data_IF_666573962297
#
_entry.id   IF_666573962297
#
_cell.length_a   1.000
_cell.length_b   1.000
_cell.length_c   1.000
_cell.angle_alpha   90.00
_cell.angle_beta   90.00
_cell.angle_gamma   90.00
#
_symmetry.space_group_name_H-M   'P 1'
#
loop_
_entity.id
_entity.type
_entity.pdbx_description
1 polymer ?
#
# COMPACT_ATOMS: atom_id res chain seq x y z
N UNK A 1 -26.42 -16.80 -4.10
CA UNK A 1 -26.96 -17.04 -2.95
C UNK A 1 -25.84 -17.86 -1.67
N UNK A 2 -25.19 -16.69 -1.30
CA UNK A 2 -24.27 -17.77 -0.09
C UNK A 2 -24.61 -17.39 0.78
N UNK A 3 -25.38 -18.61 1.60
CA UNK A 3 -25.36 -17.67 3.24
C UNK A 3 -24.19 -17.42 3.50
N UNK A 4 -24.30 -16.07 4.61
CA UNK A 4 -23.09 -15.46 5.13
C UNK A 4 -23.48 -15.78 6.16
N UNK A 5 -22.95 -16.82 7.19
CA UNK A 5 -22.50 -16.41 8.70
C UNK A 5 -21.75 -15.19 8.90
N UNK A 6 -22.43 -14.29 8.87
CA UNK A 6 -21.65 -12.94 8.94
C UNK A 6 -20.55 -12.74 10.18
N UNK A 7 -19.59 -12.94 10.31
CA UNK A 7 -18.58 -12.98 10.90
C UNK A 7 -18.14 -11.64 11.50
N UNK A 8 -18.09 -11.10 12.74
CA UNK A 8 -17.70 -10.39 13.29
C UNK A 8 -16.42 -9.49 13.15
N UNK A 9 -16.08 -9.80 12.74
CA UNK A 9 -14.66 -9.89 12.21
C UNK A 9 -13.79 -10.82 11.10
N UNK A 10 -13.07 -9.77 9.80
CA UNK A 10 -11.79 -11.66 9.20
C UNK A 10 -10.61 -11.30 10.20
N UNK A 11 -10.19 -12.57 10.22
CA UNK A 11 -8.56 -12.73 10.37
C UNK A 11 -7.91 -13.76 8.89
N UNK A 12 -7.11 -12.80 8.82
CA UNK A 12 -6.53 -13.38 7.44
C UNK A 12 -5.37 -13.33 7.19
N UNK A 13 -4.12 -14.70 7.69
CA UNK A 13 -2.91 -15.07 7.74
C UNK A 13 -2.67 -15.31 6.19
N UNK A 14 -2.03 -14.61 4.99
CA UNK A 14 -1.82 -14.84 3.82
C UNK A 14 -0.27 -14.71 3.42
N UNK A 15 0.21 -15.86 3.08
CA UNK A 15 1.51 -16.27 2.27
C UNK A 15 1.56 -16.53 0.51
N UNK A 16 2.64 -15.18 0.34
CA UNK A 16 1.73 -14.80 -1.13
C UNK A 16 3.28 -14.09 -1.90
N UNK A 17 3.58 -14.78 -2.76
CA UNK A 17 4.80 -14.24 -3.53
C UNK A 17 4.85 -12.88 -3.66
N UNK A 18 6.38 -12.44 -3.82
CA UNK A 18 6.15 -10.49 -3.98
C UNK A 18 5.55 -9.80 -5.22
N UNK A 19 5.47 -10.77 -6.12
CA UNK A 19 5.17 -10.34 -7.26
C UNK A 19 3.07 -10.45 -7.75
N UNK A 20 2.55 -11.06 -6.41
CA UNK A 20 1.22 -10.61 -6.32
C UNK A 20 1.11 -9.81 -4.86
N UNK A 21 1.01 -8.44 -5.65
CA UNK A 21 1.17 -7.15 -4.99
C UNK A 21 -0.54 -7.01 -4.11
N UNK A 22 -0.09 -6.50 -3.28
CA UNK A 22 -1.44 -5.73 -2.99
C UNK A 22 -1.86 -4.49 -4.08
N UNK A 23 -2.46 -5.00 -5.31
CA UNK A 23 -2.78 -3.62 -5.71
C UNK A 23 -4.09 -2.64 -4.96
N UNK A 24 -3.95 -1.32 -5.53
CA UNK A 24 -4.37 -0.32 -5.05
C UNK A 24 -5.62 -0.31 -4.49
N UNK A 25 -6.83 -0.46 -3.21
CA UNK A 25 -8.00 -0.90 -2.91
C UNK A 25 -8.43 0.20 -2.00
N UNK A 26 -9.88 0.13 -1.39
CA UNK A 26 -10.41 0.89 -0.30
C UNK A 26 -11.57 0.23 -0.22
N UNK A 27 -11.56 -0.10 1.29
CA UNK A 27 -12.80 -0.62 2.07
C UNK A 27 -13.39 0.17 3.01
N UNK A 28 -14.72 -0.34 3.56
CA UNK A 28 -15.67 0.38 3.89
C UNK A 28 -15.46 -0.23 5.53
N UNK A 29 -14.23 -1.47 5.98
CA UNK A 29 -14.14 -1.39 6.95
C UNK A 29 -12.94 -0.86 7.16
N UNK A 30 -12.17 -0.94 8.58
CA UNK A 30 -11.20 -0.90 9.54
C UNK A 30 -10.19 -1.95 8.89
N UNK A 31 -9.05 -1.68 8.98
CA UNK A 31 -8.09 -3.17 8.39
C UNK A 31 -6.57 -2.57 9.48
N UNK A 32 -6.10 -3.79 10.23
CA UNK A 32 -5.21 -3.95 10.98
C UNK A 32 -4.07 -4.88 10.08
N UNK A 33 -3.39 -4.18 9.14
CA UNK A 33 -1.79 -5.15 8.78
C UNK A 33 -1.13 -5.40 9.29
N UNK A 34 -0.13 -6.06 9.72
CA UNK A 34 0.74 -6.78 10.60
C UNK A 34 1.54 -7.62 9.05
N UNK A 35 2.63 -6.68 8.68
CA UNK A 35 3.49 -7.67 7.98
C UNK A 35 4.46 -8.19 8.83
N UNK A 36 4.28 -9.19 8.57
CA UNK A 36 5.06 -10.50 9.49
C UNK A 36 6.54 -10.82 8.89
N UNK A 37 6.41 -11.06 7.48
CA UNK A 37 7.41 -11.22 6.73
C UNK A 37 7.51 -10.46 5.39
N UNK A 38 8.40 -9.49 5.30
CA UNK A 38 8.47 -8.70 3.86
C UNK A 38 9.02 -7.57 4.11
N UNK A 39 9.21 -6.80 3.07
CA UNK A 39 10.00 -5.28 2.80
C UNK A 39 9.29 -4.96 1.68
N UNK A 40 8.91 -3.35 1.67
CA UNK A 40 8.61 -2.81 0.07
C UNK A 40 8.21 -1.17 0.85
N UNK A 41 7.34 -0.98 -0.49
CA UNK A 41 7.02 0.35 -0.19
C UNK A 41 5.51 0.49 -0.12
N UNK A 42 4.71 0.75 0.60
CA UNK A 42 3.11 0.86 0.72
C UNK A 42 2.98 2.52 0.45
N UNK A 43 1.70 2.79 0.05
CA UNK A 43 0.92 3.87 -0.08
C UNK A 43 0.10 3.87 0.96
N UNK A 44 -0.42 4.73 1.69
CA UNK A 44 -1.78 4.99 2.38
C UNK A 44 -2.30 6.62 2.09
N UNK A 45 -3.75 6.44 1.56
CA UNK A 45 -3.56 8.29 1.43
C UNK A 45 -2.98 8.65 1.01
N UNK A 46 -1.97 9.93 1.59
CA UNK A 46 -1.69 10.95 1.04
C UNK A 46 -0.18 10.93 0.83
N UNK A 47 0.86 9.45 1.74
CA UNK A 47 1.55 9.22 1.94
C UNK A 47 2.51 8.07 1.38
N UNK A 48 3.11 7.98 1.07
CA UNK A 48 4.02 6.71 0.49
C UNK A 48 5.50 6.43 1.09
N UNK A 49 5.90 5.64 1.75
CA UNK A 49 6.66 5.26 2.53
C UNK A 49 7.56 3.88 2.85
N UNK A 50 8.60 3.91 2.66
CA UNK A 50 9.17 2.14 3.11
C UNK A 50 8.80 1.73 4.21
N UNK A 51 8.31 0.20 3.89
CA UNK A 51 8.29 -0.83 5.27
C UNK A 51 8.90 -1.76 5.28
N UNK A 52 9.03 -2.67 6.35
CA UNK A 52 9.62 -3.31 6.73
C UNK A 52 8.93 -4.41 7.62
N UNK A 53 9.44 -5.58 8.04
CA UNK A 53 8.90 -7.06 8.58
C UNK A 53 8.67 -6.23 10.17
N UNK A 54 7.90 -6.81 10.79
CA UNK A 54 6.56 -6.35 12.35
C UNK A 54 6.49 -4.92 12.24
N UNK A 55 6.00 -4.14 11.13
CA UNK A 55 5.34 -3.33 11.20
C UNK A 55 3.88 -3.60 11.25
N UNK A 56 2.80 -2.92 12.35
CA UNK A 56 1.59 -2.89 12.19
C UNK A 56 1.08 -1.46 12.38
N UNK A 57 0.17 -1.80 11.35
CA UNK A 57 0.06 -0.38 11.01
C UNK A 57 -1.91 -0.52 10.99
N UNK A 58 -2.85 0.50 11.32
CA UNK A 58 -4.21 0.15 11.35
C UNK A 58 -4.55 1.35 10.37
N UNK A 59 -5.59 1.03 9.66
CA UNK A 59 -5.97 1.48 8.56
C UNK A 59 -7.65 1.91 8.55
N UNK A 60 -7.89 3.23 8.78
CA UNK A 60 -9.54 3.46 8.88
C UNK A 60 -10.30 2.97 7.98
N UNK A 61 -11.49 3.20 7.98
CA UNK A 61 -12.54 2.80 6.58
C UNK A 61 -12.43 4.22 5.27
N UNK A 62 -12.04 3.52 4.38
CA UNK A 62 -12.11 4.48 2.88
C UNK A 62 -11.07 5.21 2.71
N UNK A 63 -10.11 5.06 3.15
CA UNK A 63 -8.49 5.04 3.26
C UNK A 63 -8.06 4.43 2.24
N UNK A 64 -8.11 4.99 0.99
CA UNK A 64 -6.89 4.18 -0.34
C UNK A 64 -5.43 3.66 -0.18
N UNK A 65 -5.52 2.42 -0.47
CA UNK A 65 -3.38 1.76 -0.12
C UNK A 65 -3.50 0.73 -1.04
N UNK A 66 -2.22 0.94 -0.84
CA UNK A 66 -1.26 -0.40 -1.62
C UNK A 66 0.07 -0.66 -1.40
N UNK A 67 0.33 -1.98 -1.54
CA UNK A 67 1.53 -2.88 -0.65
C UNK A 67 1.99 -3.13 -2.08
N UNK A 68 3.50 -2.68 -2.33
CA UNK A 68 4.69 -2.42 -3.70
C UNK A 68 5.71 -3.74 -2.43
N UNK A 69 5.67 -5.14 -2.39
CA UNK A 69 6.48 -6.03 -2.47
C UNK A 69 8.25 -6.22 -3.12
N UNK A 70 8.25 -5.77 -2.39
CA UNK A 70 10.33 -6.44 -3.02
C UNK A 70 10.54 -7.70 -2.73
N UNK A 71 11.41 -8.19 -3.26
CA UNK A 71 12.01 -9.69 -3.30
C UNK A 71 12.99 -9.86 -2.52
N UNK A 72 13.47 -8.83 -1.56
CA UNK A 72 14.93 -8.77 -1.00
C UNK A 72 14.41 -9.85 0.45
N UNK A 73 13.35 -9.83 1.17
CA UNK A 73 12.94 -10.37 2.65
C UNK A 73 11.93 -10.92 2.20
N UNK A 74 11.80 -12.43 2.04
CA UNK A 74 11.06 -13.80 1.43
C UNK A 74 11.34 -14.46 2.55
N UNK A 75 10.72 -15.91 2.88
CA UNK A 75 11.07 -16.58 3.27
C UNK A 75 11.44 -17.84 1.87
N UNK A 76 11.81 -19.61 2.72
CA UNK A 76 12.31 -20.41 1.98
C UNK A 76 11.83 -20.99 0.23
N UNK A 77 10.54 -20.29 0.65
CA UNK A 77 9.79 -20.61 -0.81
C UNK A 77 9.79 -19.25 -1.62
N UNK A 78 10.69 -18.02 -1.23
CA UNK A 78 9.94 -17.09 -2.11
C UNK A 78 8.78 -16.42 -1.46
N UNK A 79 8.11 -16.39 -0.65
CA UNK A 79 6.86 -15.53 -0.33
C UNK A 79 7.04 -14.57 0.82
N UNK A 80 6.59 -13.69 1.24
CA UNK A 80 5.89 -12.59 1.75
C UNK A 80 4.32 -13.45 2.59
N UNK A 81 4.87 -12.70 3.63
CA UNK A 81 3.61 -13.01 5.15
C UNK A 81 2.83 -12.10 5.80
N UNK A 82 1.91 -11.77 5.66
CA UNK A 82 1.10 -10.77 6.69
C UNK A 82 0.11 -11.34 7.00
N UNK A 83 -0.41 -10.82 8.51
CA UNK A 83 -1.47 -10.91 8.71
C UNK A 83 -2.93 -9.67 8.47
N UNK A 84 -3.91 -9.74 8.60
CA UNK A 84 -4.91 -8.60 8.00
C UNK A 84 -6.07 -9.28 9.47
N UNK A 85 -6.20 -8.06 10.00
CA UNK A 85 -8.00 -8.23 11.04
C UNK A 85 -8.67 -7.36 10.30
N UNK A 86 -9.80 -7.31 9.53
CA UNK A 86 -11.30 -6.52 8.86
C UNK A 86 -11.81 -6.46 9.83
N UNK A 87 -12.44 -5.60 10.47
CA UNK A 87 -14.06 -5.04 10.87
C UNK A 87 -14.57 -3.89 10.46
N UNK A 88 -16.08 -3.86 11.08
CA UNK A 88 -16.63 -2.83 10.53
C UNK A 88 -17.39 -2.00 11.65
N UNK A 89 -17.91 -1.30 11.71
CA UNK A 89 -18.80 -0.09 12.44
C UNK A 89 -19.75 -0.92 13.01
N UNK A 90 -20.76 -1.84 12.54
CA UNK A 90 -21.77 -2.31 12.96
C UNK A 90 -21.27 -3.43 13.79
N UNK A 91 -20.33 -3.74 14.02
CA UNK A 91 -19.65 -4.95 15.33
C UNK A 91 -19.04 -3.85 16.41
N UNK A 92 -18.25 -2.65 15.99
CA UNK A 92 -18.16 -1.68 17.04
C UNK A 92 -19.83 -1.07 17.92
N UNK A 93 -20.42 -0.62 17.16
CA UNK A 93 -21.68 -0.23 17.53
C UNK A 93 -22.45 -1.39 18.74
N UNK A 94 -22.57 -2.77 18.37
CA UNK A 94 -22.97 -3.77 18.88
C UNK A 94 -22.23 -4.05 20.30
N UNK A 95 -20.96 -4.17 20.14
CA UNK A 95 -20.17 -4.27 21.47
C UNK A 95 -20.39 -2.75 22.52
N UNK A 96 -20.52 -1.92 22.12
CA UNK A 96 -20.51 -0.77 23.01
C UNK A 96 -21.85 -0.23 23.47
N UNK A 97 -22.98 -0.73 22.43
CA UNK A 97 -24.61 -1.06 23.38
C UNK A 97 -24.70 -2.41 24.39
N UNK A 98 -23.54 -3.34 24.17
CA UNK A 98 -23.60 -4.56 25.06
C UNK A 98 -23.06 -3.82 26.17
N UNK A 99 -21.68 -3.80 25.68
CA UNK A 99 -20.35 -3.93 26.89
C UNK A 99 -20.51 -1.70 27.30
N UNK A 100 -20.75 -2.00 28.26
CA UNK A 100 -20.59 -0.26 28.49
C UNK A 100 -19.21 0.58 28.68
N UNK A 101 -17.79 -0.82 28.99
CA UNK A 101 -17.12 -0.58 29.35
C UNK A 101 -16.29 -0.67 27.75
N UNK A 102 -16.45 -1.13 26.72
CA UNK A 102 -16.33 -0.59 25.36
C UNK A 102 -16.72 0.11 24.83
N UNK A 103 -17.65 1.45 25.50
CA UNK A 103 -18.03 2.53 24.73
C UNK A 103 -17.56 3.66 24.56
N UNK A 104 -16.02 3.65 25.89
CA UNK A 104 -14.88 4.62 25.86
C UNK A 104 -13.88 3.90 24.57
N UNK A 105 -13.47 2.78 24.91
CA UNK A 105 -12.50 1.85 23.52
C UNK A 105 -12.69 2.40 22.25
N UNK A 106 -13.93 2.03 21.93
CA UNK A 106 -14.53 1.97 20.38
C UNK A 106 -14.80 3.85 20.32
N UNK A 107 -14.90 5.07 20.88
CA UNK A 107 -15.04 6.23 21.00
C UNK A 107 -13.56 6.50 20.34
N UNK A 108 -12.44 5.98 21.32
CA UNK A 108 -11.14 6.65 20.95
C UNK A 108 -11.24 5.59 19.45
N UNK A 109 -11.26 4.69 19.51
CA UNK A 109 -10.59 4.05 17.76
C UNK A 109 -11.44 4.99 17.03
N UNK A 110 -12.90 5.21 17.16
CA UNK A 110 -13.01 6.53 15.80
C UNK A 110 -12.65 7.74 15.56
N UNK A 111 -12.25 8.09 16.82
CA UNK A 111 -11.62 9.55 17.31
C UNK A 111 -10.46 9.64 16.02
N UNK A 112 -9.63 8.62 16.07
CA UNK A 112 -8.61 8.53 15.13
C UNK A 112 -8.68 7.87 13.66
N UNK A 113 -9.25 8.98 12.99
CA UNK A 113 -9.63 9.24 11.26
C UNK A 113 -8.57 8.48 10.57
N UNK A 114 -6.68 8.45 11.25
CA UNK A 114 -6.22 8.69 10.58
C UNK A 114 -5.30 7.18 9.93
N UNK A 115 -4.85 6.69 9.42
CA UNK A 115 -4.01 5.54 9.03
C UNK A 115 -2.76 5.62 9.96
N UNK A 116 -2.46 4.71 11.08
CA UNK A 116 -1.42 4.90 12.10
C UNK A 116 -0.51 3.72 11.69
N UNK A 117 0.47 3.75 11.79
CA UNK A 117 1.99 2.96 12.68
C UNK A 117 2.18 2.97 13.88
N UNK A 118 2.01 1.79 14.77
CA UNK A 118 2.32 1.50 15.64
C UNK A 118 4.20 1.21 15.60
N UNK A 119 3.85 1.96 17.23
CA UNK A 119 5.49 1.90 17.21
C UNK A 119 6.08 0.83 18.61
N UNK A 120 6.88 0.60 18.18
CA UNK A 120 7.75 -0.89 18.35
C UNK A 120 7.01 -1.59 19.67
N UNK A 121 7.18 -1.03 20.74
CA UNK A 121 6.40 -1.77 22.29
C UNK A 121 4.69 -2.35 21.77
N UNK A 122 4.15 -1.43 20.80
CA UNK A 122 2.84 -1.49 21.10
C UNK A 122 3.09 -2.37 19.84
N UNK A 123 3.77 -2.59 18.89
CA UNK A 123 3.44 -3.19 17.77
C UNK A 123 3.85 -4.98 18.65
N UNK A 124 4.80 -4.91 19.11
CA UNK A 124 4.84 -6.28 19.88
C UNK A 124 3.98 -6.99 20.35
N UNK A 125 3.15 -5.80 21.27
CA UNK A 125 2.04 -6.52 22.16
C UNK A 125 0.93 -6.90 20.85
N UNK A 126 0.82 -6.49 19.72
CA UNK A 126 0.07 -6.40 18.96
C UNK A 126 0.20 -7.90 18.40
N UNK A 127 1.05 -7.89 17.57
CA UNK A 127 1.77 -9.49 17.19
C UNK A 127 1.56 -10.06 18.12
N UNK A 128 1.99 -10.23 18.94
CA UNK A 128 1.58 -11.23 20.30
C UNK A 128 0.05 -11.88 20.24
N UNK A 129 -1.06 -10.89 19.99
CA UNK A 129 -1.98 -11.04 20.30
C UNK A 129 -2.59 -11.95 18.73
N UNK A 130 -1.95 -11.39 17.66
CA UNK A 130 -2.18 -11.60 16.37
C UNK A 130 -1.75 -12.91 15.85
N UNK A 131 -0.26 -13.19 16.25
CA UNK A 131 0.25 -14.60 16.11
C UNK A 131 -0.71 -15.68 17.49
N UNK A 132 -0.92 -15.38 18.18
CA UNK A 132 -1.70 -16.41 19.15
C UNK A 132 -2.96 -16.76 18.49
N UNK A 133 -3.76 -16.17 17.98
CA UNK A 133 -5.13 -16.05 16.97
C UNK A 133 -4.62 -17.18 15.75
N UNK A 134 -3.49 -17.43 15.93
CA UNK A 134 -3.41 -18.30 14.45
C UNK A 134 -4.16 -20.02 14.64
N UNK A 135 -3.99 -20.07 16.03
CA UNK A 135 -3.95 -21.61 16.55
C UNK A 135 -5.72 -21.41 17.62
N UNK A 136 -6.42 -20.64 17.65
CA UNK A 136 -7.64 -20.09 18.21
C UNK A 136 -9.11 -20.44 17.63
N UNK A 137 -9.70 -21.24 18.22
CA UNK A 137 -10.94 -21.36 17.49
C UNK A 137 -12.02 -20.05 17.51
N UNK A 138 -12.84 -20.08 17.00
CA UNK A 138 -13.58 -19.29 16.63
C UNK A 138 -14.18 -18.04 18.08
N UNK A 139 -14.61 -18.34 18.84
CA UNK A 139 -14.78 -18.03 19.98
C UNK A 139 -13.36 -17.15 20.95
N UNK A 140 -12.45 -18.24 20.97
CA UNK A 140 -11.41 -17.57 21.47
C UNK A 140 -10.74 -16.64 20.85
N UNK A 141 -10.93 -16.38 19.11
CA UNK A 141 -10.57 -14.73 18.21
C UNK A 141 -11.06 -13.98 18.75
N UNK A 142 -12.34 -13.92 19.01
CA UNK A 142 -12.97 -13.27 19.43
C UNK A 142 -12.65 -12.32 20.96
N UNK A 143 -12.33 -12.93 21.87
CA UNK A 143 -12.19 -12.78 22.89
C UNK A 143 -10.39 -12.19 22.51
N UNK A 144 -9.47 -12.36 21.41
CA UNK A 144 -8.51 -11.71 21.18
C UNK A 144 -8.57 -10.49 20.74
N UNK A 145 -9.63 -10.52 19.89
CA UNK A 145 -9.92 -9.45 18.81
C UNK A 145 -10.44 -8.59 19.87
N UNK A 146 -11.37 -8.42 20.82
CA UNK A 146 -11.96 -7.86 21.44
C UNK A 146 -10.58 -6.97 22.63
N UNK A 147 -9.58 -7.74 22.82
CA UNK A 147 -8.27 -7.41 23.59
C UNK A 147 -7.62 -6.64 22.69
N UNK A 148 -7.80 -6.90 21.65
CA UNK A 148 -6.92 -6.45 20.70
C UNK A 148 -7.39 -4.65 20.45
N UNK A 149 -9.06 -4.92 20.59
CA UNK A 149 -9.55 -3.26 20.53
C UNK A 149 -8.93 -2.88 21.61
N UNK A 150 -8.91 -3.13 22.91
CA UNK A 150 -8.37 -2.34 23.94
C UNK A 150 -7.23 -1.84 23.98
N UNK A 151 -6.25 -2.52 23.41
CA UNK A 151 -4.84 -2.18 23.05
C UNK A 151 -4.56 -1.38 21.53
N UNK A 152 -5.42 -1.24 20.71
CA UNK A 152 -5.43 -0.28 19.77
C UNK A 152 -6.17 0.95 20.01
N UNK A 153 -6.95 1.17 20.95
CA UNK A 153 -7.71 2.32 21.72
C UNK A 153 -6.64 3.74 22.44
N UNK A 154 -5.46 3.22 22.78
CA UNK A 154 -4.35 3.57 23.25
C UNK A 154 -3.63 4.53 22.26
N UNK A 155 -3.43 5.88 22.47
CA UNK A 155 -3.04 6.89 21.24
C UNK A 155 -1.62 7.21 21.67
N UNK A 156 -1.50 6.29 22.78
CA UNK A 156 0.47 6.24 22.76
C UNK A 156 1.29 5.54 21.92
N UNK A 157 2.24 5.75 21.38
CA UNK A 157 3.44 5.10 20.45
C UNK A 157 2.69 5.07 19.26
N UNK A 158 2.48 5.80 18.83
CA UNK A 158 2.11 6.23 17.11
C UNK A 158 2.30 7.11 16.46
N UNK A 159 2.41 6.73 15.04
CA UNK A 159 3.41 7.63 14.04
C UNK A 159 1.39 8.00 12.84
N UNK A 160 1.31 9.10 12.64
CA UNK A 160 0.03 8.82 11.17
C UNK A 160 1.61 8.65 9.79
N UNK A 161 0.50 7.68 9.17
CA UNK A 161 1.56 6.99 7.87
C UNK A 161 0.34 7.09 6.66
N UNK A 162 -0.69 7.97 6.83
CA UNK A 162 -1.55 8.14 5.88
C UNK A 162 -2.81 8.95 6.35
N UNK A 163 -2.93 10.52 5.69
CA UNK A 163 -3.91 11.28 6.49
C UNK A 163 -5.48 11.00 5.62
N UNK A 164 -6.29 10.94 6.62
CA UNK A 164 -7.86 10.97 6.29
C UNK A 164 -7.90 12.22 6.09
N UNK A 165 -7.86 12.63 5.58
CA UNK A 165 -8.66 14.32 4.52
C UNK A 165 -9.44 13.86 4.23
N UNK A 166 -10.70 14.86 4.60
CA UNK A 166 -11.78 14.81 3.34
C UNK A 166 -11.00 15.54 2.44
N UNK A 167 -10.04 14.89 1.70
CA UNK A 167 -9.55 15.05 0.28
C UNK A 167 -10.68 15.49 -0.47
N UNK A 168 -10.54 16.83 -1.19
CA UNK A 168 -11.31 17.08 -2.23
C UNK A 168 -11.49 16.19 -3.27
N UNK A 169 -12.57 15.79 -3.77
CA UNK A 169 -13.02 14.56 -4.58
C UNK A 169 -11.93 14.37 -6.15
N UNK A 170 -11.43 15.64 -6.43
CA UNK A 170 -10.00 15.66 -7.44
C UNK A 170 -8.67 15.37 -6.71
N UNK A 171 -8.44 16.07 -5.28
CA UNK A 171 -7.70 15.56 -5.11
C UNK A 171 -7.20 13.91 -4.68
N UNK A 172 -8.10 13.43 -4.60
CA UNK A 172 -8.27 11.81 -3.71
C UNK A 172 -8.06 11.70 -5.49
N UNK A 173 -9.16 11.60 -6.68
CA UNK A 173 -8.53 11.15 -7.67
C UNK A 173 -7.37 11.41 -8.52
N UNK A 174 -6.83 12.44 -8.09
CA UNK A 174 -5.06 12.57 -8.18
C UNK A 174 -4.21 11.40 -7.60
N UNK A 175 -4.18 11.58 -6.28
CA UNK A 175 -3.40 10.54 -5.89
C UNK A 175 -3.90 9.16 -6.15
N UNK A 176 -5.32 8.99 -6.37
CA UNK A 176 -5.34 7.33 -6.76
C UNK A 176 -4.64 7.19 -7.94
N UNK A 177 -4.41 8.14 -8.94
CA UNK A 177 -3.77 7.61 -10.27
C UNK A 177 -2.31 7.94 -9.96
N UNK A 178 -1.41 8.49 -8.90
CA UNK A 178 -0.10 8.46 -8.34
C UNK A 178 0.21 7.66 -8.22
N UNK A 179 -0.60 6.78 -7.28
CA UNK A 179 -0.48 5.58 -5.99
C UNK A 179 -0.88 4.71 -6.93
N UNK A 180 -1.42 4.71 -7.91
CA UNK A 180 -1.76 3.28 -9.10
C UNK A 180 -0.60 3.55 -9.98
N UNK A 181 0.05 4.17 -10.14
CA UNK A 181 1.84 4.96 -11.29
C UNK A 181 2.69 4.13 -10.48
N UNK A 182 2.56 4.30 -9.03
CA UNK A 182 4.10 3.76 -7.84
C UNK A 182 3.70 2.81 -7.86
N UNK A 183 2.47 2.08 -7.70
CA UNK A 183 2.75 0.57 -7.78
C UNK A 183 2.54 -0.49 -8.87
N UNK A 184 1.88 0.12 -9.94
CA UNK A 184 2.23 -0.73 -11.58
C UNK A 184 3.38 -0.14 -12.78
N UNK A 185 4.15 0.73 -12.18
CA UNK A 185 5.07 1.31 -13.06
C UNK A 185 5.83 -0.10 -13.91
N UNK A 186 5.95 -0.88 -13.35
CA UNK A 186 6.61 -2.30 -13.98
C UNK A 186 5.84 -3.10 -14.72
N UNK A 187 5.06 -3.03 -15.06
CA UNK A 187 3.81 -3.75 -15.86
C UNK A 187 3.22 -2.76 -17.27
N UNK A 188 3.09 -3.48 -17.83
CA UNK A 188 2.71 -2.60 -18.74
C UNK A 188 1.34 -1.97 -18.52
N UNK A 189 0.85 -0.45 -18.52
CA UNK A 189 -0.26 0.12 -18.16
C UNK A 189 -0.88 1.07 -19.33
N UNK A 190 -2.22 1.03 -19.60
CA UNK A 190 -3.11 1.48 -20.54
C UNK A 190 -3.73 2.96 -19.89
N UNK A 191 -4.02 3.72 -20.94
CA UNK A 191 -5.31 5.20 -20.50
C UNK A 191 -6.05 4.39 -19.76
N UNK A 192 -6.80 3.40 -20.11
CA UNK A 192 -8.30 2.27 -19.98
C UNK A 192 -7.90 2.26 -18.54
N UNK A 193 -6.69 1.38 -17.96
CA UNK A 193 -6.36 0.51 -16.98
C UNK A 193 -6.89 1.62 -15.88
N UNK A 194 -5.95 3.03 -15.73
CA UNK A 194 -6.25 3.89 -14.79
C UNK A 194 -7.57 4.64 -15.28
N UNK A 195 -8.12 4.76 -15.98
CA UNK A 195 -8.91 5.57 -16.44
C UNK A 195 -10.31 4.98 -15.23
N UNK A 196 -10.23 3.25 -15.51
CA UNK A 196 -11.12 2.79 -14.64
C UNK A 196 -10.92 2.18 -13.55
N UNK A 197 -9.82 3.04 -12.62
CA UNK A 197 -9.43 2.58 -10.98
C UNK A 197 -10.28 3.94 -10.67
N UNK A 198 -10.06 4.91 -11.59
CA UNK A 198 -11.21 6.31 -10.93
C UNK A 198 -12.20 6.66 -11.70
N UNK A 199 -12.45 5.97 -12.27
CA UNK A 199 -14.10 5.65 -12.43
C UNK A 199 -14.78 6.86 -13.88
N UNK A 200 -13.59 6.54 -14.93
CA UNK A 200 -13.72 7.76 -15.78
C UNK A 200 -13.61 6.67 -16.57
N UNK A 201 -14.26 7.16 -18.32
CA UNK A 201 -14.02 7.05 -19.46
C UNK A 201 -12.24 8.04 -19.93
N UNK A 202 -11.93 7.66 -20.63
CA UNK A 202 -10.96 7.44 -21.53
C UNK A 202 -10.47 9.17 -21.57
N UNK A 203 -11.72 9.76 -22.38
CA UNK A 203 -11.55 11.27 -23.06
C UNK A 203 -11.62 11.46 -21.71
N UNK A 204 -12.26 11.94 -20.64
CA UNK A 204 -12.62 12.72 -19.50
C UNK A 204 -11.27 12.62 -18.17
N UNK A 205 -10.62 11.38 -18.34
CA UNK A 205 -9.07 11.26 -17.81
C UNK A 205 -8.15 11.67 -18.57
N UNK A 206 -7.85 11.42 -19.59
CA UNK A 206 -6.88 12.27 -20.63
C UNK A 206 -7.29 13.95 -20.19
N UNK A 207 -7.97 14.46 -20.11
CA UNK A 207 -8.26 15.93 -20.01
C UNK A 207 -8.23 16.31 -18.46
N UNK A 208 -8.57 15.19 -17.34
CA UNK A 208 -8.51 15.71 -16.35
C UNK A 208 -7.04 15.66 -15.72
N UNK A 209 -6.18 14.55 -16.28
CA UNK A 209 -5.09 14.31 -15.75
C UNK A 209 -4.21 15.68 -16.40
N UNK A 210 -4.34 15.69 -17.71
CA UNK A 210 -3.70 16.89 -18.26
C UNK A 210 -3.89 18.50 -18.22
N UNK A 211 -5.11 18.54 -17.04
CA UNK A 211 -4.96 19.65 -16.61
C UNK A 211 -5.08 19.90 -15.45
N UNK A 212 -4.67 19.23 -14.65
CA UNK A 212 -4.52 18.73 -13.25
C UNK A 212 -2.69 18.79 -12.76
N UNK A 213 -1.80 18.19 -13.70
CA UNK A 213 -0.77 18.05 -13.57
C UNK A 213 -0.16 18.61 -14.66
N UNK A 214 -0.37 19.04 -15.68
CA UNK A 214 0.35 20.15 -17.04
C UNK A 214 0.99 18.77 -17.39
N UNK A 215 0.72 17.63 -17.67
CA UNK A 215 1.36 16.94 -18.53
C UNK A 215 0.58 15.79 -19.12
N UNK A 216 0.53 14.69 -20.50
CA UNK A 216 0.21 13.79 -20.36
C UNK A 216 0.18 12.52 -19.16
N UNK A 217 -0.27 11.86 -18.96
CA UNK A 217 -0.51 10.86 -18.29
C UNK A 217 0.45 9.66 -18.68
N UNK A 218 0.63 9.45 -20.27
CA UNK A 218 2.16 8.67 -20.65
C UNK A 218 3.63 9.68 -20.54
N UNK A 219 3.50 10.87 -20.84
CA UNK A 219 4.53 12.01 -20.40
C UNK A 219 5.04 11.44 -18.82
N UNK A 220 4.13 11.43 -17.78
CA UNK A 220 4.08 11.42 -16.25
C UNK A 220 4.45 10.19 -16.03
N UNK A 221 4.05 8.69 -16.51
CA UNK A 221 4.43 7.37 -16.48
C UNK A 221 6.03 7.35 -17.11
N UNK A 222 6.40 7.83 -17.77
CA UNK A 222 7.22 8.03 -18.39
C UNK A 222 8.65 8.17 -17.44
N UNK A 223 8.03 9.69 -17.38
CA UNK A 223 9.13 10.46 -16.23
C UNK A 223 9.29 9.42 -15.18
N UNK A 224 8.14 8.82 -14.45
CA UNK A 224 8.54 7.98 -13.18
C UNK A 224 9.67 6.72 -13.58
N UNK A 225 8.97 6.04 -14.88
CA UNK A 225 9.83 4.67 -14.91
C UNK A 225 11.15 5.50 -15.30
N UNK A 226 11.22 6.58 -15.96
CA UNK A 226 13.01 6.67 -16.17
C UNK A 226 13.93 7.22 -14.71
N UNK A 227 13.15 8.08 -13.88
CA UNK A 227 13.35 8.47 -12.28
C UNK A 227 14.24 6.95 -12.01
N UNK A 228 13.04 5.64 -11.69
CA UNK A 228 13.58 4.35 -11.67
C UNK A 228 14.89 3.93 -12.51
N UNK A 229 14.44 3.71 -13.60
CA UNK A 229 15.73 3.73 -14.13
C UNK A 229 17.22 4.29 -13.71
N UNK A 230 17.04 5.29 -13.77
CA UNK A 230 18.05 6.43 -12.79
C UNK A 230 18.96 5.90 -11.30
N UNK A 231 17.53 5.39 -10.76
CA UNK A 231 17.74 4.44 -9.74
C UNK A 231 18.72 3.73 -9.78
N UNK A 232 18.37 2.18 -10.82
CA UNK A 232 19.06 0.92 -11.24
C UNK A 232 20.54 1.65 -11.77
N UNK A 233 20.61 2.34 -12.83
CA UNK A 233 22.00 2.72 -13.41
C UNK A 233 22.86 3.05 -12.11
N UNK A 234 22.44 3.74 -10.80
CA UNK A 234 23.32 4.42 -10.16
C UNK A 234 23.93 3.63 -8.87
N UNK A 235 22.85 2.40 -9.02
CA UNK A 235 23.04 1.57 -7.45
C UNK A 235 23.24 0.04 -7.81
N UNK A 236 23.07 -0.58 -9.31
CA UNK A 236 23.47 -1.55 -9.78
C UNK A 236 23.94 -1.79 -10.96
N UNK A 237 25.02 -3.53 -11.06
CA UNK A 237 25.43 -3.68 -11.89
C UNK A 237 24.79 -4.58 -13.64
N UNK A 238 23.31 -3.94 -13.13
CA UNK A 238 22.50 -4.66 -14.40
C UNK A 238 22.86 -3.98 -15.64
N UNK A 239 22.42 -4.95 -16.87
CA UNK A 239 23.05 -4.27 -18.26
C UNK A 239 21.69 -3.42 -18.42
N UNK A 240 21.99 -2.47 -19.65
CA UNK A 240 20.62 -1.58 -19.92
C UNK A 240 19.47 -2.29 -20.36
N UNK A 241 19.47 -3.65 -21.16
CA UNK A 241 18.45 -4.11 -21.26
C UNK A 241 17.51 -4.86 -19.79
N UNK A 242 18.32 -5.28 -18.92
CA UNK A 242 17.78 -5.54 -17.96
C UNK A 242 17.19 -4.25 -17.28
N UNK A 243 17.66 -2.90 -17.21
CA UNK A 243 17.35 -1.61 -16.61
C UNK A 243 15.88 -1.66 -17.11
N UNK A 244 16.10 -1.36 -18.41
CA UNK A 244 14.70 -1.38 -19.26
C UNK A 244 13.98 -1.90 -19.04
N UNK A 245 13.10 -3.16 -18.96
CA UNK A 245 12.87 -4.04 -18.51
C UNK A 245 12.53 -4.17 -16.84
N UNK A 246 13.34 -3.68 -15.85
CA UNK A 246 12.90 -3.72 -15.20
C UNK A 246 12.17 -2.35 -14.15
N UNK A 247 12.65 -1.29 -14.95
CA UNK A 247 11.74 0.06 -14.76
C UNK A 247 10.42 0.15 -15.88
N UNK A 248 10.17 -1.20 -16.44
CA UNK A 248 8.82 -1.09 -16.67
C UNK A 248 8.61 -0.52 -18.61
N UNK A 249 10.08 -0.43 -19.02
CA UNK A 249 9.78 -0.81 -20.76
C UNK A 249 9.57 -1.83 -21.10
N UNK A 250 8.96 -2.39 -22.24
CA UNK A 250 9.04 -3.60 -23.20
C UNK A 250 9.85 -3.29 -24.45
N UNK A 251 10.33 -2.53 -24.58
CA UNK A 251 11.14 -1.90 -25.94
C UNK A 251 12.10 -1.51 -25.67
N UNK A 252 13.71 -2.15 -25.86
CA UNK A 252 14.66 -1.50 -25.91
C UNK A 252 15.04 0.37 -26.34
N UNK A 253 15.17 -0.03 -27.86
CA UNK A 253 15.07 1.10 -28.95
C UNK A 253 13.99 2.26 -27.86
N UNK A 254 12.79 2.23 -27.89
CA UNK A 254 12.15 3.27 -27.55
C UNK A 254 12.55 3.93 -26.05
N UNK A 255 12.93 2.86 -25.02
CA UNK A 255 13.62 3.56 -23.86
C UNK A 255 14.72 4.37 -24.04
N UNK A 256 15.32 3.82 -24.87
CA UNK A 256 17.01 4.49 -24.95
C UNK A 256 16.45 6.12 -26.14
N UNK A 257 15.44 6.05 -26.98
CA UNK A 257 14.88 7.48 -26.97
C UNK A 257 13.74 8.42 -26.08
N UNK A 258 13.32 7.85 -25.30
CA UNK A 258 12.43 8.59 -23.92
C UNK A 258 13.41 8.69 -23.26
N UNK A 259 14.56 8.06 -23.06
CA UNK A 259 15.58 8.49 -21.76
C UNK A 259 16.67 9.30 -22.28
N UNK A 260 17.06 9.76 -23.26
CA UNK A 260 17.43 10.73 -23.99
C UNK A 260 16.54 12.32 -23.76
N UNK A 261 15.59 11.64 -24.20
CA UNK A 261 14.53 12.97 -24.60
C UNK A 261 14.51 13.90 -22.85
N UNK A 262 14.45 12.76 -21.84
CA UNK A 262 14.09 13.11 -20.44
C UNK A 262 15.60 13.67 -19.67
N UNK A 263 16.66 13.05 -20.05
CA UNK A 263 17.49 13.35 -19.41
C UNK A 263 19.14 13.74 -20.13
N UNK A 264 18.92 14.08 -21.30
CA UNK A 264 19.91 14.84 -22.62
C UNK A 264 20.83 13.90 -22.86
N UNK A 265 21.12 12.73 -22.17
CA UNK A 265 21.83 11.59 -22.97
C UNK A 265 21.24 10.36 -22.89
N UNK A 266 22.06 9.66 -24.16
CA UNK A 266 21.91 8.00 -23.12
C UNK A 266 22.05 7.08 -22.00
N UNK A 267 21.28 5.89 -21.52
CA UNK A 267 21.49 5.56 -20.51
C UNK A 267 22.53 4.53 -20.19
N UNK A 268 23.60 4.77 -21.03
CA UNK A 268 25.15 4.35 -20.87
C UNK A 268 26.09 5.19 -20.55
N UNK A 269 25.36 6.38 -21.07
CA UNK A 269 26.85 7.54 -20.82
C UNK A 269 26.22 8.06 -19.23
N UNK A 270 24.89 7.77 -19.26
CA UNK A 270 24.56 8.57 -17.11
C UNK A 270 25.23 7.45 -16.93
N UNK A 271 24.87 6.28 -17.10
CA UNK A 271 26.00 5.11 -15.69
C UNK A 271 27.01 5.80 -15.48
N UNK A 272 27.73 5.87 -16.89
CA UNK A 272 29.63 6.19 -16.82
C UNK A 272 29.59 7.50 -15.63
N UNK A 273 28.64 8.47 -15.92
CA UNK A 273 29.02 9.85 -15.17
C UNK A 273 28.06 9.86 -13.91
N UNK A 274 27.47 9.17 -13.45
CA UNK A 274 26.86 8.97 -11.92
C UNK A 274 26.40 7.61 -11.27
N UNK A 275 27.89 6.71 -11.80
CA UNK A 275 27.93 5.79 -11.00
C UNK A 275 28.14 6.01 -9.34
N UNK A 276 27.77 5.73 -8.44
CA UNK A 276 28.26 5.60 -6.58
C UNK A 276 29.41 4.74 -6.83
N UNK A 277 30.11 4.87 -6.30
CA UNK A 277 31.33 3.91 -6.00
C UNK A 277 30.94 3.40 -5.06
N UNK A 278 30.83 2.57 -4.45
CA UNK A 278 30.41 0.99 -3.68
C UNK A 278 31.93 0.78 -3.13
#
# INVERSE_FOLDING_TARGET
MRNNIAHSFSYDDVHIAPKSQIDLHQQATWELSYVSLGSGIRTIGDKTERFDSREVVMISPDIPHCWSFNDSKTDINGHIANITVTFDDVFLNKCASAFPEMSTVIKKIRDNFDAVKFGKRKADVIISILNGMKEENDAEKLASFIKLLVVLSDDKDLRVVGRNHKIEAKEYQLNMIKTYVICNFYRSITIDDVARNVNMNRTSFCRFFKYNMGMSFVNYLNDYRIAKACELLKKSDLNISQVCYKSGFNDIPYFCRVFRRFKGMPPGKYRITNKVST
#
